data_IF_551464630925
#
_entry.id   IF_551464630925
#
_cell.length_a   1.000
_cell.length_b   1.000
_cell.length_c   1.000
_cell.angle_alpha   90.00
_cell.angle_beta   90.00
_cell.angle_gamma   90.00
#
_symmetry.space_group_name_H-M   'P 1'
#
loop_
_entity.id
_entity.type
_entity.pdbx_description
1 polymer ?
#
# COMPACT_ATOMS: atom_id res chain seq x y z
N UNK A 1 -5.89 -108.70 6.33
CA UNK A 1 -7.30 -107.87 6.31
C UNK A 1 -6.93 -106.71 7.12
N UNK A 2 -6.89 -105.77 6.50
CA UNK A 2 -6.74 -104.17 6.41
C UNK A 2 -5.90 -103.64 5.33
N UNK A 3 -6.29 -102.79 4.07
CA UNK A 3 -6.11 -102.16 3.09
C UNK A 3 -6.49 -100.98 3.00
N UNK A 4 -5.48 -99.66 3.80
CA UNK A 4 -6.18 -98.48 3.76
C UNK A 4 -5.78 -97.69 2.24
N UNK A 5 -6.31 -96.95 1.49
CA UNK A 5 -5.83 -96.74 0.50
C UNK A 5 -6.51 -95.15 0.21
N UNK A 6 -5.70 -94.45 -0.27
CA UNK A 6 -5.54 -93.10 -0.15
C UNK A 6 -6.05 -92.25 -1.24
N UNK A 7 -7.55 -92.22 -1.82
CA UNK A 7 -7.67 -92.16 -3.53
C UNK A 7 -9.01 -91.19 -3.13
N UNK A 8 -9.60 -91.02 -2.01
CA UNK A 8 -10.83 -90.07 -2.08
C UNK A 8 -10.83 -88.73 -1.24
N UNK A 9 -9.22 -88.61 -1.00
CA UNK A 9 -9.62 -87.01 -0.69
C UNK A 9 -9.02 -85.84 -1.55
N UNK A 10 -8.35 -86.65 -3.27
CA UNK A 10 -7.88 -85.51 -3.96
C UNK A 10 -9.14 -85.11 -5.18
N UNK A 11 -10.48 -85.95 -5.22
CA UNK A 11 -11.52 -85.05 -5.47
C UNK A 11 -11.95 -84.45 -5.11
N UNK A 12 -12.43 -84.07 -3.99
CA UNK A 12 -13.18 -82.86 -3.66
C UNK A 12 -12.61 -81.49 -3.42
N UNK A 13 -11.43 -81.42 -4.15
CA UNK A 13 -10.73 -80.29 -4.14
C UNK A 13 -10.56 -79.38 -5.28
N UNK A 14 -10.73 -80.38 -6.48
CA UNK A 14 -11.31 -79.92 -7.68
C UNK A 14 -12.34 -79.85 -8.31
N UNK A 15 -13.56 -80.05 -7.59
CA UNK A 15 -14.94 -79.51 -7.84
C UNK A 15 -14.95 -78.18 -6.59
N UNK A 16 -14.46 -78.02 -5.48
CA UNK A 16 -14.41 -77.15 -4.65
C UNK A 16 -14.02 -75.70 -5.72
N UNK A 17 -13.14 -75.93 -6.54
CA UNK A 17 -12.92 -74.82 -7.14
C UNK A 17 -13.98 -74.52 -8.68
N UNK A 18 -14.95 -75.17 -8.43
CA UNK A 18 -15.96 -74.88 -9.73
C UNK A 18 -16.90 -74.10 -9.50
N UNK A 19 -16.93 -74.13 -7.92
CA UNK A 19 -18.54 -73.53 -7.12
C UNK A 19 -18.19 -71.93 -6.73
N UNK A 20 -17.31 -71.53 -6.79
CA UNK A 20 -16.69 -70.31 -5.93
C UNK A 20 -16.69 -69.44 -7.07
N UNK A 21 -17.08 -69.28 -8.16
CA UNK A 21 -17.28 -68.61 -9.08
C UNK A 21 -18.82 -67.39 -9.33
N UNK A 22 -19.08 -67.28 -8.35
CA UNK A 22 -20.52 -66.66 -8.61
C UNK A 22 -20.59 -65.58 -7.06
N UNK A 23 -19.23 -64.86 -6.79
CA UNK A 23 -19.58 -64.02 -5.72
C UNK A 23 -19.61 -62.67 -7.21
N UNK A 24 -20.87 -62.44 -7.50
CA UNK A 24 -21.75 -61.20 -8.22
C UNK A 24 -20.43 -60.17 -7.30
N UNK A 25 -19.42 -59.79 -8.64
CA UNK A 25 -18.89 -58.68 -8.98
C UNK A 25 -19.96 -57.29 -9.13
N UNK A 26 -21.13 -57.36 -7.92
CA UNK A 26 -20.82 -55.53 -7.59
C UNK A 26 -20.01 -54.83 -8.10
N UNK A 27 -19.64 -54.87 -9.10
CA UNK A 27 -19.20 -53.35 -9.94
C UNK A 27 -20.26 -52.44 -9.77
N UNK A 28 -20.53 -51.97 -8.51
CA UNK A 28 -21.19 -50.70 -8.43
C UNK A 28 -20.69 -50.13 -9.34
N UNK A 29 -20.68 -49.57 -10.55
CA UNK A 29 -20.09 -48.15 -11.92
C UNK A 29 -20.28 -47.29 -10.64
N UNK A 30 -18.86 -46.85 -10.18
CA UNK A 30 -18.90 -46.06 -9.39
C UNK A 30 -19.16 -44.73 -10.44
N UNK A 31 -20.32 -44.29 -9.78
CA UNK A 31 -21.23 -43.22 -10.74
C UNK A 31 -19.76 -42.00 -10.61
N UNK A 32 -19.38 -41.62 -11.89
CA UNK A 32 -18.57 -40.85 -12.17
C UNK A 32 -19.36 -39.39 -11.66
N UNK A 33 -19.44 -38.86 -10.62
CA UNK A 33 -19.74 -37.77 -10.56
C UNK A 33 -19.69 -36.29 -11.02
N UNK A 34 -18.42 -36.35 -12.00
CA UNK A 34 -18.26 -35.03 -12.42
C UNK A 34 -19.35 -35.40 -13.78
N UNK A 35 -19.45 -36.28 -14.64
CA UNK A 35 -19.90 -36.40 -15.49
C UNK A 35 -21.33 -36.69 -15.10
N UNK A 36 -21.77 -37.07 -14.24
CA UNK A 36 -23.46 -37.29 -13.72
C UNK A 36 -23.60 -36.50 -12.40
N UNK A 37 -23.57 -35.33 -12.62
CA UNK A 37 -23.88 -34.76 -10.83
C UNK A 37 -24.80 -34.36 -10.19
N UNK A 38 -25.74 -34.91 -11.06
CA UNK A 38 -27.29 -35.51 -10.60
C UNK A 38 -27.46 -36.49 -9.70
N UNK A 39 -26.91 -37.30 -9.36
CA UNK A 39 -27.14 -38.92 -9.26
C UNK A 39 -26.80 -38.34 -7.31
N UNK A 40 -28.17 -39.31 -6.93
CA UNK A 40 -28.20 -39.12 -5.31
C UNK A 40 -26.71 -39.45 -4.46
N UNK A 41 -26.38 -40.41 -4.86
CA UNK A 41 -24.30 -41.22 -4.86
C UNK A 41 -24.15 -40.04 -4.19
N UNK A 42 -23.68 -38.86 -5.50
CA UNK A 42 -22.78 -37.89 -5.23
C UNK A 42 -22.84 -36.73 -4.13
N UNK A 43 -23.67 -37.41 -3.36
CA UNK A 43 -24.38 -35.73 -2.18
C UNK A 43 -22.79 -35.84 -1.09
N UNK A 44 -22.29 -36.59 -1.02
CA UNK A 44 -20.79 -36.14 -0.35
C UNK A 44 -19.55 -36.81 -0.75
N UNK A 45 -19.90 -36.61 -2.31
CA UNK A 45 -18.41 -36.70 -3.18
C UNK A 45 -17.68 -35.56 -3.23
N UNK A 46 -16.13 -35.45 -2.29
CA UNK A 46 -15.69 -34.60 -2.73
C UNK A 46 -14.15 -34.97 -4.10
N UNK A 47 -14.32 -33.85 -4.55
CA UNK A 47 -13.58 -33.84 -5.61
C UNK A 47 -11.82 -33.85 -4.86
N UNK A 48 -10.71 -34.71 -5.74
CA UNK A 48 -9.60 -35.16 -5.34
C UNK A 48 -8.56 -33.86 -5.10
N UNK A 49 -8.17 -33.30 -4.15
CA UNK A 49 -7.07 -32.54 -3.62
C UNK A 49 -6.00 -32.43 -4.61
N UNK A 50 -5.70 -33.31 -4.90
CA UNK A 50 -4.65 -33.43 -6.29
C UNK A 50 -5.04 -33.04 -7.44
N UNK A 51 -6.14 -33.19 -7.96
CA UNK A 51 -6.77 -32.82 -9.13
C UNK A 51 -7.27 -31.48 -9.56
N UNK A 52 -8.04 -31.01 -7.78
CA UNK A 52 -7.97 -29.38 -7.96
C UNK A 52 -6.89 -28.83 -7.94
N UNK A 53 -5.77 -29.14 -7.21
CA UNK A 53 -4.21 -28.45 -7.36
C UNK A 53 -4.02 -28.43 -8.59
N UNK A 54 -4.05 -29.76 -9.83
CA UNK A 54 -4.01 -29.59 -10.99
C UNK A 54 -4.63 -28.48 -11.86
N UNK A 55 -6.04 -28.74 -11.49
CA UNK A 55 -6.87 -27.47 -11.93
C UNK A 55 -6.48 -26.40 -11.95
N UNK A 56 -6.25 -25.84 -10.43
CA UNK A 56 -5.48 -24.33 -10.21
C UNK A 56 -4.17 -24.42 -10.74
N UNK A 57 -3.45 -25.27 -10.91
CA UNK A 57 -1.67 -25.03 -11.48
C UNK A 57 -2.26 -24.78 -12.67
N UNK A 58 -3.24 -25.38 -13.88
CA UNK A 58 -3.29 -24.77 -15.11
C UNK A 58 -3.85 -23.56 -15.19
N UNK A 59 -4.69 -23.15 -14.36
CA UNK A 59 -5.19 -21.91 -14.45
C UNK A 59 -4.11 -20.96 -14.40
N UNK A 60 -3.21 -21.60 -13.60
CA UNK A 60 -2.02 -20.03 -12.83
C UNK A 60 -1.30 -20.05 -14.36
N UNK A 61 -0.85 -21.44 -14.53
CA UNK A 61 0.23 -21.42 -15.70
C UNK A 61 0.11 -20.39 -17.17
N UNK A 62 -1.32 -20.66 -17.22
CA UNK A 62 -2.22 -20.06 -18.62
C UNK A 62 -2.28 -18.50 -18.19
N UNK A 63 -2.54 -18.06 -17.02
CA UNK A 63 -2.92 -16.84 -16.49
C UNK A 63 -2.42 -16.37 -15.37
N UNK A 64 -1.22 -15.95 -14.51
CA UNK A 64 -0.84 -15.90 -13.56
C UNK A 64 -1.05 -14.70 -12.84
N UNK A 65 -1.47 -14.04 -13.06
CA UNK A 65 -2.24 -12.78 -12.40
C UNK A 65 -3.64 -12.50 -12.33
N UNK A 66 -4.18 -13.81 -12.44
CA UNK A 66 -5.53 -13.68 -11.77
C UNK A 66 -5.68 -13.81 -10.11
N UNK A 67 -6.65 -13.61 -9.25
CA UNK A 67 -6.64 -13.39 -8.32
C UNK A 67 -6.91 -15.12 -7.15
N UNK A 68 -7.27 -15.55 -7.98
CA UNK A 68 -7.34 -17.11 -7.43
C UNK A 68 -5.28 -17.43 -7.26
N UNK A 69 -5.12 -17.03 -8.28
CA UNK A 69 -3.01 -17.45 -8.64
C UNK A 69 -2.68 -16.69 -6.99
N UNK A 70 -2.80 -15.00 -6.85
CA UNK A 70 -2.48 -14.33 -5.95
C UNK A 70 -2.41 -15.29 -4.23
N UNK A 71 -4.22 -15.61 -4.29
CA UNK A 71 -4.77 -16.47 -3.20
C UNK A 71 -3.92 -17.97 -3.26
N UNK A 72 -3.50 -18.14 -3.96
CA UNK A 72 -2.86 -19.95 -3.92
C UNK A 72 -1.78 -19.67 -3.31
N UNK A 73 -1.08 -18.42 -4.20
CA UNK A 73 0.35 -18.34 -3.44
C UNK A 73 0.77 -17.97 -2.26
N UNK A 74 -0.84 -16.86 -1.57
CA UNK A 74 -0.42 -16.69 -0.03
C UNK A 74 -0.96 -17.75 0.85
N UNK A 75 -1.80 -18.48 0.47
CA UNK A 75 -2.32 -19.80 1.02
C UNK A 75 -0.84 -20.79 1.14
N UNK A 76 -0.27 -21.01 0.42
CA UNK A 76 1.10 -21.46 0.18
C UNK A 76 2.04 -21.02 0.89
N UNK A 77 2.30 -19.75 1.51
CA UNK A 77 3.50 -18.82 1.98
C UNK A 77 3.24 -19.44 3.52
N UNK A 78 1.65 -19.80 3.99
CA UNK A 78 1.57 -19.50 5.10
C UNK A 78 1.41 -21.31 5.85
N UNK A 79 1.53 -21.83 4.47
CA UNK A 79 0.98 -23.74 4.73
C UNK A 79 -0.54 -23.65 5.58
N UNK A 80 -1.59 -22.99 5.14
CA UNK A 80 -3.14 -23.09 5.66
C UNK A 80 -3.87 -24.02 4.50
N UNK A 81 -4.39 -25.09 4.74
CA UNK A 81 -5.33 -25.96 3.90
C UNK A 81 -6.56 -25.58 4.65
N UNK A 82 -6.99 -24.18 5.11
CA UNK A 82 -8.33 -24.10 5.93
C UNK A 82 -8.93 -22.84 5.58
N UNK A 83 -10.35 -22.88 5.35
CA UNK A 83 -11.40 -21.41 5.10
C UNK A 83 -11.37 -21.33 3.68
N UNK A 84 -10.69 -20.34 3.11
CA UNK A 84 -10.51 -19.40 2.26
C UNK A 84 -9.49 -20.69 1.48
N UNK A 85 -8.40 -21.02 2.48
CA UNK A 85 -7.25 -21.34 1.91
C UNK A 85 -7.31 -23.16 1.48
N UNK A 86 -8.59 -23.39 1.68
CA UNK A 86 -8.85 -24.83 1.36
C UNK A 86 -8.97 -24.81 -0.69
N UNK A 87 -7.94 -25.94 -0.52
CA UNK A 87 -7.68 -26.32 -2.69
C UNK A 87 -9.37 -25.50 -3.20
N UNK A 88 -10.38 -26.17 -3.15
CA UNK A 88 -11.32 -26.31 -3.46
C UNK A 88 -12.35 -24.83 -3.52
N UNK A 89 -11.88 -24.23 -2.29
CA UNK A 89 -12.54 -22.71 -2.13
C UNK A 89 -11.71 -22.31 -3.73
N UNK A 90 -10.16 -22.27 -3.44
CA UNK A 90 -9.59 -21.50 -4.20
C UNK A 90 -9.82 -21.54 -5.73
N UNK A 91 -10.11 -22.61 -6.40
CA UNK A 91 -10.58 -23.12 -7.28
C UNK A 91 -12.03 -22.49 -7.96
N UNK A 92 -12.87 -22.37 -6.93
CA UNK A 92 -14.32 -22.12 -6.57
C UNK A 92 -14.07 -20.23 -6.99
N UNK A 93 -13.15 -19.62 -6.42
CA UNK A 93 -13.02 -18.11 -6.55
C UNK A 93 -12.64 -17.74 -8.18
N UNK A 94 -11.81 -19.13 -8.94
CA UNK A 94 -11.64 -18.20 -10.25
C UNK A 94 -12.63 -18.80 -11.26
N UNK A 95 -13.23 -20.29 -10.88
CA UNK A 95 -14.28 -21.00 -11.97
C UNK A 95 -15.80 -20.27 -12.03
N UNK A 96 -15.74 -20.17 -10.47
CA UNK A 96 -17.21 -20.20 -10.25
C UNK A 96 -17.76 -17.87 -10.56
N UNK A 97 -16.85 -17.28 -10.71
CA UNK A 97 -17.41 -15.27 -10.70
C UNK A 97 -16.47 -14.99 -12.20
N UNK A 98 -14.91 -15.63 -12.47
CA UNK A 98 -13.81 -14.83 -12.64
C UNK A 98 -13.68 -15.31 -14.17
N UNK A 99 -13.53 -16.12 -14.22
CA UNK A 99 -13.32 -16.86 -16.01
C UNK A 99 -13.96 -18.41 -15.92
N UNK A 100 -15.41 -18.72 -15.90
CA UNK A 100 -15.78 -19.86 -15.93
C UNK A 100 -15.60 -20.57 -17.42
N UNK A 101 -15.10 -19.64 -18.62
CA UNK A 101 -14.89 -20.71 -19.57
C UNK A 101 -13.06 -21.21 -20.02
N UNK A 102 -12.64 -20.98 -18.91
CA UNK A 102 -11.34 -22.24 -19.00
C UNK A 102 -11.57 -23.42 -19.16
N UNK A 103 -10.71 -24.24 -19.81
CA UNK A 103 -10.57 -26.05 -19.87
C UNK A 103 -10.28 -26.17 -18.52
N UNK A 104 -9.79 -25.90 -17.66
CA UNK A 104 -9.25 -26.44 -16.34
C UNK A 104 -10.45 -26.16 -15.29
N UNK A 105 -11.48 -24.86 -15.53
CA UNK A 105 -12.63 -25.23 -14.93
C UNK A 105 -13.75 -25.55 -15.38
N UNK A 106 -13.49 -26.85 -16.45
CA UNK A 106 -14.28 -27.52 -16.89
C UNK A 106 -15.09 -28.88 -15.89
N UNK A 107 -14.40 -29.09 -15.33
CA UNK A 107 -14.51 -30.24 -13.88
C UNK A 107 -15.30 -29.86 -12.74
N UNK A 108 -15.30 -28.48 -12.54
CA UNK A 108 -15.00 -27.81 -11.61
C UNK A 108 -17.25 -27.39 -12.14
N UNK A 109 -17.39 -27.02 -12.96
CA UNK A 109 -18.58 -26.28 -13.47
C UNK A 109 -19.56 -27.32 -13.92
N UNK A 110 -18.32 -28.89 -14.23
CA UNK A 110 -20.02 -29.86 -14.42
C UNK A 110 -20.28 -30.39 -12.97
N UNK A 111 -19.49 -30.16 -11.68
CA UNK A 111 -19.52 -30.83 -10.37
C UNK A 111 -20.56 -29.48 -9.97
N UNK A 112 -20.31 -28.40 -9.78
CA UNK A 112 -20.77 -27.50 -9.66
C UNK A 112 -21.70 -26.51 -10.45
N UNK A 113 -22.95 -27.49 -11.43
CA UNK A 113 -23.88 -26.95 -11.77
C UNK A 113 -25.02 -26.94 -10.85
N UNK A 114 -25.92 -26.50 -11.75
CA UNK A 114 -27.35 -25.57 -10.27
C UNK A 114 -27.92 -26.53 -10.17
N UNK A 115 -27.83 -28.07 -10.87
CA UNK A 115 -28.34 -29.06 -10.80
C UNK A 115 -27.87 -30.35 -10.30
N UNK A 116 -26.75 -29.92 -9.56
CA UNK A 116 -25.62 -30.77 -8.80
C UNK A 116 -25.83 -31.12 -7.38
N UNK A 117 -26.25 -32.27 -6.51
CA UNK A 117 -26.05 -32.44 -5.47
C UNK A 117 -24.85 -32.61 -4.48
N UNK A 118 -23.69 -32.09 -4.73
CA UNK A 118 -22.64 -32.28 -4.44
C UNK A 118 -22.75 -31.16 -3.21
N UNK A 119 -22.57 -31.66 -2.28
CA UNK A 119 -22.35 -30.73 -1.18
C UNK A 119 -21.90 -29.76 -1.19
N UNK A 120 -20.27 -30.15 -1.56
CA UNK A 120 -18.96 -29.30 -1.39
C UNK A 120 -18.83 -27.73 -2.55
N UNK A 121 -19.76 -27.86 -3.31
CA UNK A 121 -20.03 -26.88 -4.20
C UNK A 121 -20.42 -25.44 -3.39
N UNK A 122 -22.03 -26.27 -2.48
CA UNK A 122 -22.45 -25.07 -1.26
C UNK A 122 -21.90 -24.75 0.17
N UNK A 123 -21.08 -25.73 0.65
CA UNK A 123 -19.86 -26.02 1.60
C UNK A 123 -18.99 -24.85 1.44
N UNK A 124 -18.22 -25.15 0.01
CA UNK A 124 -17.29 -24.30 0.48
C UNK A 124 -16.99 -23.65 -0.94
N UNK A 125 -17.53 -22.41 -0.96
CA UNK A 125 -17.78 -21.07 -1.86
C UNK A 125 -16.38 -20.07 -2.08
N UNK A 126 -16.65 -19.71 -3.30
CA UNK A 126 -15.77 -18.65 -3.45
C UNK A 126 -16.09 -17.48 -2.41
N UNK A 127 -14.87 -16.97 -1.82
CA UNK A 127 -14.84 -15.78 -1.55
C UNK A 127 -15.70 -14.86 -2.25
N UNK A 128 -16.85 -14.31 -1.52
CA UNK A 128 -17.52 -13.50 -1.68
C UNK A 128 -17.17 -12.39 -1.72
N UNK A 129 -17.57 -11.86 -3.08
CA UNK A 129 -16.84 -9.77 -3.29
C UNK A 129 -15.78 -9.86 -3.72
N UNK A 130 -14.89 -11.33 -4.31
CA UNK A 130 -13.59 -11.02 -5.26
C UNK A 130 -14.02 -10.40 -6.50
N UNK A 131 -13.37 -9.62 -6.60
CA UNK A 131 -13.82 -9.18 -8.27
C UNK A 131 -13.09 -9.86 -9.08
N UNK A 132 -13.18 -9.50 -10.36
CA UNK A 132 -13.27 -10.50 -11.46
C UNK A 132 -11.62 -9.95 -11.93
N UNK A 133 -10.72 -10.57 -12.88
CA UNK A 133 -9.97 -10.36 -13.26
C UNK A 133 -9.43 -8.68 -14.10
N UNK A 134 -10.83 -8.98 -14.73
CA UNK A 134 -11.35 -8.06 -16.19
C UNK A 134 -11.56 -6.15 -15.33
N UNK A 135 -12.41 -7.14 -14.00
CA UNK A 135 -12.70 -6.24 -13.14
C UNK A 135 -11.18 -5.01 -12.23
N UNK A 136 -10.79 -6.06 -12.04
CA UNK A 136 -9.36 -5.52 -11.23
C UNK A 136 -8.18 -4.65 -12.29
N UNK A 137 -8.21 -4.91 -13.34
CA UNK A 137 -7.59 -4.44 -14.12
C UNK A 137 -7.92 -3.28 -15.07
N UNK A 138 -9.48 -2.55 -14.52
CA UNK A 138 -9.90 -1.67 -15.01
C UNK A 138 -9.77 -1.03 -13.49
N UNK A 139 -9.65 -1.45 -12.66
CA UNK A 139 -9.48 -0.54 -11.25
C UNK A 139 -8.30 0.07 -11.16
N UNK A 140 -7.27 -0.82 -10.99
CA UNK A 140 -5.82 -0.09 -11.61
C UNK A 140 -5.55 0.91 -12.42
N UNK A 141 -5.87 0.28 -13.20
CA UNK A 141 -5.82 1.02 -14.88
C UNK A 141 -6.70 2.57 -14.35
N UNK A 142 -7.64 2.57 -13.90
CA UNK A 142 -7.96 4.16 -13.54
C UNK A 142 -7.36 4.82 -11.92
N UNK A 143 -7.17 3.51 -11.49
CA UNK A 143 -6.06 4.66 -10.19
C UNK A 143 -4.69 4.68 -10.68
N UNK A 144 -4.26 3.79 -11.34
CA UNK A 144 -3.01 4.25 -11.74
C UNK A 144 -2.91 5.40 -12.74
N UNK A 145 -3.58 5.62 -13.59
CA UNK A 145 -3.67 6.74 -14.70
C UNK A 145 -4.26 8.22 -14.18
N UNK A 146 -5.16 7.92 -12.71
CA UNK A 146 -5.46 9.26 -12.41
C UNK A 146 -4.17 9.66 -11.41
N UNK A 147 -3.71 8.81 -10.51
CA UNK A 147 -2.64 9.27 -9.94
C UNK A 147 -1.36 8.40 -9.79
N UNK A 148 -0.02 8.88 -9.90
CA UNK A 148 1.24 7.99 -9.74
C UNK A 148 1.27 7.64 -8.23
N UNK A 149 0.95 6.33 -7.94
CA UNK A 149 1.54 5.85 -6.90
C UNK A 149 2.61 4.69 -6.58
N UNK A 150 3.10 4.34 -5.18
CA UNK A 150 3.94 3.33 -5.70
C UNK A 150 3.96 1.65 -5.99
N UNK A 151 2.79 1.51 -5.67
CA UNK A 151 2.41 0.17 -6.07
C UNK A 151 1.85 0.12 -7.72
N UNK A 152 1.69 0.96 -8.34
CA UNK A 152 1.33 1.40 -9.64
C UNK A 152 2.46 0.68 -10.35
N UNK A 153 3.73 0.90 -9.74
CA UNK A 153 4.70 0.81 -10.51
C UNK A 153 5.58 -0.63 -10.72
N UNK A 154 4.40 -1.58 -10.10
CA UNK A 154 4.33 -3.07 -10.25
C UNK A 154 4.00 -3.67 -11.37
N UNK A 155 3.39 -3.14 -12.05
CA UNK A 155 1.97 -3.29 -13.37
C UNK A 155 2.70 -2.29 -14.26
N UNK A 156 3.03 -2.90 -15.66
CA UNK A 156 3.44 -2.50 -17.09
C UNK A 156 1.88 -1.66 -17.16
N UNK A 157 1.50 -1.12 -17.09
CA UNK A 157 0.12 -0.24 -17.60
C UNK A 157 0.28 0.03 -19.07
N UNK A 158 -0.64 -0.48 -19.88
CA UNK A 158 -0.94 0.00 -21.02
C UNK A 158 -1.59 1.23 -21.44
N UNK A 159 -1.34 1.56 -23.07
CA UNK A 159 -1.52 3.20 -23.51
C UNK A 159 -3.38 3.19 -23.60
N UNK A 160 -3.63 2.37 -23.58
CA UNK A 160 -5.31 2.09 -23.89
C UNK A 160 -6.26 1.20 -22.74
N UNK A 161 -7.20 1.71 -22.40
CA UNK A 161 -8.03 1.27 -20.89
C UNK A 161 -8.86 -0.29 -21.51
N UNK A 162 -8.62 -0.66 -23.01
CA UNK A 162 -8.89 -1.89 -23.76
C UNK A 162 -8.32 -3.14 -23.27
N UNK A 163 -7.04 -2.88 -22.76
CA UNK A 163 -5.72 -3.86 -22.55
C UNK A 163 -6.21 -4.00 -21.31
N UNK A 164 -5.99 -5.89 -20.96
CA UNK A 164 -5.82 -6.41 -19.44
C UNK A 164 -4.42 -6.26 -19.19
N UNK A 165 -4.46 -5.89 -18.30
CA UNK A 165 -3.11 -5.77 -17.56
C UNK A 165 -2.66 -7.10 -16.76
N UNK A 166 -1.35 -7.76 -17.47
CA UNK A 166 -1.28 -9.25 -17.39
C UNK A 166 0.57 -9.52 -16.94
N UNK A 167 0.63 -8.11 -16.30
CA UNK A 167 2.71 -8.12 -16.30
C UNK A 167 2.53 -8.56 -13.98
N UNK A 168 2.05 -8.54 -13.15
CA UNK A 168 1.43 -8.83 -12.48
C UNK A 168 0.60 -9.26 -12.23
N UNK A 169 0.96 -9.48 -9.79
CA UNK A 169 -0.50 -9.36 -9.25
C UNK A 169 -1.23 -8.99 -9.01
N UNK A 170 -2.24 -8.77 -9.44
CA UNK A 170 -3.94 -8.06 -9.68
C UNK A 170 -4.18 -7.86 -8.48
N UNK A 171 -4.44 -8.84 -7.40
CA UNK A 171 -4.89 -8.42 -6.54
C UNK A 171 -4.23 -7.95 -5.23
N UNK A 172 -2.57 -8.37 -5.30
CA UNK A 172 -2.24 -7.61 -4.68
C UNK A 172 -1.44 -6.09 -4.48
N UNK A 173 -1.50 -5.77 -5.96
CA UNK A 173 -1.63 -4.48 -6.24
C UNK A 173 -3.05 -3.40 -5.82
N UNK A 174 -3.81 -4.40 -6.10
CA UNK A 174 -5.63 -3.58 -6.12
C UNK A 174 -5.34 -3.35 -4.39
N UNK A 175 -5.20 -4.50 -3.68
CA UNK A 175 -5.78 -3.99 -1.93
C UNK A 175 -4.62 -3.40 -1.80
N UNK A 176 -3.37 -3.52 -1.80
CA UNK A 176 -2.05 -2.74 -1.89
C UNK A 176 -2.60 -0.78 -1.98
N UNK A 177 -3.14 -0.91 -3.00
CA UNK A 177 -3.72 1.09 -3.44
C UNK A 177 -4.83 1.35 -2.78
N UNK A 178 -5.80 0.00 -2.79
CA UNK A 178 -6.96 0.66 -1.59
C UNK A 178 -6.96 0.67 0.01
N UNK A 179 -5.77 -0.13 0.35
CA UNK A 179 -5.20 0.29 2.08
C UNK A 179 -4.13 1.52 2.14
N UNK A 180 -3.74 2.34 0.60
CA UNK A 180 -3.25 3.35 1.14
C UNK A 180 -4.48 4.73 0.95
N UNK A 181 -5.41 3.88 0.11
CA UNK A 181 -6.79 5.39 0.03
C UNK A 181 -7.82 3.99 -0.23
N UNK A 182 -8.30 4.01 0.71
CA UNK A 182 -9.81 3.05 1.14
C UNK A 182 -10.82 4.06 0.70
N UNK A 183 -10.98 5.30 0.15
CA UNK A 183 -12.14 6.14 0.05
C UNK A 183 -12.34 6.19 -1.36
N UNK A 184 -11.73 6.02 -2.51
CA UNK A 184 -11.93 5.86 -3.62
C UNK A 184 -12.80 5.02 -4.15
N UNK A 185 -13.50 5.13 -5.53
CA UNK A 185 -15.16 4.30 -5.51
C UNK A 185 -14.45 2.93 -5.92
N UNK A 186 -13.27 2.88 -6.40
CA UNK A 186 -12.70 1.95 -7.10
C UNK A 186 -12.29 0.75 -6.28
N UNK A 187 -12.68 1.04 -4.84
CA UNK A 187 -11.66 0.76 -3.45
C UNK A 187 -13.09 -0.43 -2.81
N UNK A 188 -14.36 0.05 -3.11
CA UNK A 188 -16.03 -0.21 -2.77
C UNK A 188 -15.57 -2.00 -2.40
N UNK A 189 -15.48 -2.56 -3.62
CA UNK A 189 -15.27 -4.05 -3.68
C UNK A 189 -14.16 -4.63 -2.64
N UNK A 190 -12.85 -4.04 -2.59
CA UNK A 190 -11.91 -4.54 -1.82
C UNK A 190 -12.97 -4.12 -0.36
N UNK A 191 -13.16 -3.02 0.08
CA UNK A 191 -14.01 -2.35 1.27
C UNK A 191 -14.83 -3.55 1.61
N UNK A 192 -16.23 -4.70 0.93
CA UNK A 192 -16.83 -5.06 1.17
C UNK A 192 -15.85 -7.00 1.25
N UNK A 193 -14.99 -7.07 0.65
CA UNK A 193 -14.19 -8.49 0.92
C UNK A 193 -13.64 -8.19 2.18
N UNK A 194 -13.07 -7.14 2.64
CA UNK A 194 -12.82 -6.66 4.09
C UNK A 194 -13.08 -6.38 4.84
N UNK A 195 -14.27 -6.12 5.03
CA UNK A 195 -15.54 -5.87 6.22
C UNK A 195 -15.21 -6.54 7.44
N UNK A 196 -15.70 -6.41 8.56
CA UNK A 196 -15.49 -7.22 9.51
C UNK A 196 -16.88 -8.64 9.75
N UNK A 197 -16.57 -9.14 9.25
CA UNK A 197 -17.21 -10.94 9.62
C UNK A 197 -17.57 -11.48 7.91
N UNK A 198 -16.69 -10.55 7.11
CA UNK A 198 -16.56 -11.22 5.56
C UNK A 198 -15.37 -12.37 5.40
N UNK A 199 -16.04 -13.32 4.56
CA UNK A 199 -15.09 -14.58 4.71
C UNK A 199 -13.48 -14.18 4.75
N UNK A 200 -12.78 -13.37 3.90
CA UNK A 200 -11.66 -13.29 3.49
C UNK A 200 -10.91 -12.25 5.13
N UNK A 201 -12.13 -11.43 5.27
CA UNK A 201 -11.69 -10.51 6.91
C UNK A 201 -11.67 -10.95 8.13
N UNK A 202 -12.07 -12.41 8.32
CA UNK A 202 -12.06 -13.59 9.22
C UNK A 202 -11.36 -14.19 9.14
N UNK A 203 -10.52 -14.59 7.98
CA UNK A 203 -9.38 -15.61 7.25
C UNK A 203 -7.80 -14.78 7.69
N UNK A 204 -7.40 -16.34 7.93
CA UNK A 204 -5.29 -15.89 8.01
C UNK A 204 -5.08 -15.28 6.86
N UNK A 205 -5.60 -14.88 5.94
CA UNK A 205 -5.56 -14.10 4.84
C UNK A 205 -5.44 -12.49 4.72
N UNK A 206 -6.49 -12.08 6.10
CA UNK A 206 -6.80 -10.71 6.50
C UNK A 206 -5.61 -10.03 6.51
N UNK A 207 -4.66 -10.66 7.34
CA UNK A 207 -3.40 -9.54 7.46
C UNK A 207 -2.34 -9.25 5.79
N UNK A 208 -3.18 -10.01 4.90
CA UNK A 208 -2.21 -10.18 3.41
C UNK A 208 -3.01 -8.69 2.97
N UNK A 209 -4.17 -8.92 2.44
CA UNK A 209 -5.50 -8.17 1.79
C UNK A 209 -5.82 -7.13 2.52
N UNK A 210 -6.28 -6.96 3.50
CA UNK A 210 -7.14 -6.15 4.18
C UNK A 210 -6.16 -5.19 5.87
N UNK A 211 -5.56 -6.38 6.19
CA UNK A 211 -4.59 -4.97 7.63
C UNK A 211 -3.71 -5.52 7.44
N UNK A 212 -2.14 -4.81 6.83
CA UNK A 212 -1.37 -5.06 7.06
C UNK A 212 -0.79 -5.06 8.87
N UNK A 213 0.36 -6.14 9.57
CA UNK A 213 1.22 -5.99 10.70
C UNK A 213 1.67 -4.36 10.95
N UNK A 214 1.69 -4.11 12.11
CA UNK A 214 1.86 -2.75 12.44
C UNK A 214 2.98 -2.39 11.39
N UNK A 215 4.17 -2.90 11.63
CA UNK A 215 5.52 -2.98 10.53
C UNK A 215 5.65 -2.67 9.21
N UNK A 216 4.53 -2.71 8.85
CA UNK A 216 4.19 -2.89 7.28
C UNK A 216 3.09 -1.84 6.65
N UNK A 217 2.11 -1.58 7.72
CA UNK A 217 1.18 -0.63 7.32
C UNK A 217 1.45 0.56 6.73
N UNK A 218 0.74 0.91 5.61
CA UNK A 218 1.05 1.97 4.56
C UNK A 218 0.08 3.38 4.90
N UNK A 219 1.00 3.94 5.05
CA UNK A 219 0.11 5.27 5.67
C UNK A 219 -0.69 5.99 4.60
N UNK A 220 -2.45 6.69 5.11
CA UNK A 220 -3.11 6.98 4.09
C UNK A 220 -2.68 8.61 3.87
N UNK A 221 -2.82 8.80 2.70
CA UNK A 221 -3.17 10.07 2.08
C UNK A 221 -4.38 10.96 2.05
N UNK A 222 -4.40 11.51 2.57
CA UNK A 222 -5.92 12.69 2.82
C UNK A 222 -5.22 13.62 3.02
N UNK A 223 -6.76 14.25 2.17
CA UNK A 223 -6.39 16.22 1.67
C UNK A 223 -7.81 16.96 2.33
N UNK A 224 -8.26 16.44 4.00
CA UNK A 224 -8.32 16.93 4.92
C UNK A 224 -8.21 16.77 6.42
N UNK A 225 -7.96 17.31 7.31
CA UNK A 225 -7.89 17.61 8.21
C UNK A 225 -8.32 16.28 9.13
N UNK A 226 -7.04 15.64 9.81
CA UNK A 226 -7.69 14.26 10.54
C UNK A 226 -6.37 13.98 11.35
N UNK A 227 -6.84 12.56 12.41
CA UNK A 227 -6.45 12.59 13.33
C UNK A 227 -5.47 11.28 13.43
N UNK A 228 -4.78 11.04 12.60
CA UNK A 228 -4.15 9.61 12.24
C UNK A 228 -2.83 9.95 12.91
N UNK A 229 -2.53 8.50 13.06
CA UNK A 229 -0.95 8.69 13.91
C UNK A 229 0.14 7.95 12.93
N UNK A 230 -0.29 7.51 11.56
CA UNK A 230 0.35 7.04 10.78
C UNK A 230 0.64 8.06 9.23
N UNK A 231 1.24 8.03 9.36
CA UNK A 231 1.48 9.89 8.17
C UNK A 231 3.23 9.70 7.48
N UNK A 232 3.20 9.75 6.73
CA UNK A 232 4.62 10.45 6.34
C UNK A 232 4.39 11.95 6.54
N UNK A 233 5.43 12.28 6.80
CA UNK A 233 6.22 13.75 7.85
C UNK A 233 6.87 14.75 6.72
N UNK A 234 8.11 13.59 6.44
CA UNK A 234 9.07 14.69 5.25
C UNK A 234 9.60 13.77 4.68
N UNK A 235 10.49 12.79 4.63
CA UNK A 235 10.65 11.72 4.55
C UNK A 235 9.98 10.09 4.06
N UNK A 236 9.90 9.39 3.80
CA UNK A 236 9.39 7.89 3.50
C UNK A 236 9.78 7.15 4.68
N UNK A 237 11.11 7.39 5.09
CA UNK A 237 11.29 6.66 6.66
C UNK A 237 10.81 7.79 7.57
N UNK A 238 10.34 8.78 7.97
CA UNK A 238 9.79 9.07 9.33
C UNK A 238 8.41 9.01 8.80
N UNK A 239 8.17 7.75 9.36
CA UNK A 239 6.92 7.30 9.80
C UNK A 239 6.37 6.82 10.90
N UNK A 240 5.67 7.50 11.80
CA UNK A 240 5.09 7.01 13.27
C UNK A 240 4.55 6.15 13.36
N UNK A 241 4.93 4.70 13.58
CA UNK A 241 4.02 3.32 13.72
C UNK A 241 3.74 3.03 15.10
N UNK A 242 4.04 3.89 16.27
CA UNK A 242 3.77 4.07 17.59
C UNK A 242 3.04 5.73 18.33
N UNK A 243 2.33 5.65 19.32
CA UNK A 243 2.15 7.18 19.88
C UNK A 243 3.51 7.91 20.64
N UNK A 244 4.52 6.78 20.76
CA UNK A 244 5.86 7.65 20.75
C UNK A 244 6.56 8.38 20.11
N UNK A 245 6.74 7.46 19.15
CA UNK A 245 7.51 8.08 17.87
C UNK A 245 6.80 9.28 17.71
N UNK A 246 5.11 9.30 17.16
CA UNK A 246 4.56 10.41 16.89
C UNK A 246 4.80 11.52 17.76
N UNK A 247 4.87 11.49 19.32
CA UNK A 247 5.44 12.28 20.05
C UNK A 247 6.36 12.74 19.59
N UNK A 248 7.23 11.80 19.33
CA UNK A 248 8.91 12.67 19.08
C UNK A 248 8.60 13.36 18.32
N UNK A 249 8.24 13.21 17.02
CA UNK A 249 7.74 13.56 15.36
C UNK A 249 7.22 15.16 15.74
N UNK A 250 6.33 15.11 16.94
CA UNK A 250 5.55 16.26 17.08
C UNK A 250 6.56 17.69 17.74
N UNK A 251 7.14 16.81 18.97
CA UNK A 251 8.10 17.92 19.13
C UNK A 251 9.06 18.28 18.60
N UNK A 252 9.97 17.70 17.75
CA UNK A 252 11.14 17.67 16.97
C UNK A 252 10.38 19.37 15.76
N UNK A 253 9.18 19.23 15.43
CA UNK A 253 8.58 19.98 14.73
C UNK A 253 8.33 21.36 15.67
N UNK A 254 7.68 20.94 16.28
CA UNK A 254 7.41 22.07 17.58
C UNK A 254 8.96 23.31 17.44
N UNK A 255 10.15 22.50 17.84
CA UNK A 255 10.89 22.69 18.30
C UNK A 255 11.96 23.64 16.99
N UNK A 256 11.76 22.59 15.83
CA UNK A 256 11.76 22.82 14.36
C UNK A 256 11.15 24.62 14.20
N UNK A 257 10.22 24.61 14.45
CA UNK A 257 9.56 26.29 14.25
C UNK A 257 9.93 27.31 15.35
N UNK A 258 10.55 26.29 16.94
CA UNK A 258 11.30 28.09 17.33
C UNK A 258 12.52 28.40 16.54
N UNK A 259 13.17 27.38 16.00
CA UNK A 259 14.59 27.78 15.51
C UNK A 259 14.86 28.58 13.81
N UNK A 260 13.26 28.58 13.96
CA UNK A 260 12.93 29.28 12.15
C UNK A 260 12.63 30.62 13.01
N UNK A 261 12.32 30.84 13.56
CA UNK A 261 11.87 32.05 14.40
C UNK A 261 13.12 32.80 15.01
N UNK A 262 14.06 32.00 15.69
CA UNK A 262 15.35 32.61 16.01
C UNK A 262 16.24 33.02 14.72
N UNK A 263 16.49 32.09 13.84
CA UNK A 263 16.72 32.10 12.74
C UNK A 263 16.55 33.71 11.66
N UNK A 264 15.15 33.79 11.62
CA UNK A 264 14.64 35.46 11.24
C UNK A 264 15.02 36.18 11.69
N UNK A 265 15.22 35.85 13.33
CA UNK A 265 15.59 37.08 14.48
C UNK A 265 17.19 37.36 14.06
N UNK A 266 18.33 36.48 13.92
CA UNK A 266 19.44 36.61 13.69
C UNK A 266 19.32 37.37 12.79
N UNK A 267 19.01 37.13 11.02
CA UNK A 267 19.10 37.71 10.22
C UNK A 267 18.17 39.12 10.13
N UNK A 268 17.79 39.81 10.70
CA UNK A 268 16.71 40.99 11.14
C UNK A 268 18.49 41.77 11.96
N UNK A 269 18.63 40.77 12.90
CA UNK A 269 19.82 41.35 13.85
C UNK A 269 20.80 41.89 12.77
N UNK A 270 21.36 40.59 12.59
CA UNK A 270 22.68 41.22 11.00
C UNK A 270 22.26 42.28 10.33
N UNK A 271 21.24 42.31 9.59
CA UNK A 271 20.68 43.66 8.56
C UNK A 271 20.96 44.89 9.40
N UNK A 272 20.54 44.77 10.56
CA UNK A 272 20.23 46.15 11.16
C UNK A 272 21.91 46.70 11.85
N UNK A 273 22.73 45.37 12.21
CA UNK A 273 24.26 45.61 12.46
C UNK A 273 24.88 46.37 11.12
N UNK A 274 24.71 45.60 9.91
CA UNK A 274 25.76 45.97 8.56
C UNK A 274 25.05 47.64 8.38
N UNK A 275 23.23 48.00 8.36
CA UNK A 275 23.06 48.67 8.12
C UNK A 275 23.91 50.45 9.11
N UNK A 276 24.18 49.69 10.54
CA UNK A 276 24.39 50.51 11.19
C UNK A 276 25.79 50.95 11.35
N UNK A 277 26.85 49.80 10.67
CA UNK A 277 28.13 50.36 10.27
C UNK A 277 28.16 50.69 9.27
N UNK A 278 27.97 50.73 8.19
CA UNK A 278 27.45 51.23 6.74
C UNK A 278 27.09 53.30 6.85
N UNK A 279 26.33 53.07 8.06
CA UNK A 279 25.86 54.43 8.41
C UNK A 279 27.50 55.13 9.21
N UNK A 280 27.83 54.18 10.02
CA UNK A 280 29.09 55.31 10.96
C UNK A 280 30.37 55.20 10.02
N UNK A 281 30.30 54.37 8.68
CA UNK A 281 31.49 54.57 7.39
C UNK A 281 31.12 55.91 6.77
N UNK A 282 29.79 56.21 6.70
CA UNK A 282 29.59 57.73 5.91
C UNK A 282 29.82 58.99 7.26
N UNK A 283 29.39 58.92 8.21
CA UNK A 283 30.11 59.74 9.03
C UNK A 283 31.46 60.26 9.27
N UNK A 284 31.88 59.12 9.44
CA UNK A 284 33.18 59.64 9.39
C UNK A 284 33.61 59.94 7.75
N UNK A 285 33.49 59.37 7.19
CA UNK A 285 33.68 60.13 5.45
C UNK A 285 33.52 61.06 4.66
N UNK A 286 31.88 62.02 5.97
CA UNK A 286 31.54 62.97 5.38
C UNK A 286 32.19 64.60 6.10
N UNK A 287 33.76 64.12 7.08
CA UNK A 287 34.30 65.03 7.39
C UNK A 287 35.68 64.75 6.18
N UNK A 288 35.79 64.20 5.16
CA UNK A 288 36.59 64.23 4.34
C UNK A 288 36.63 64.19 2.67
N UNK A 289 36.53 65.61 1.77
CA UNK A 289 35.80 65.32 0.85
C UNK A 289 35.51 64.51 -0.50
N UNK A 290 35.69 63.40 -0.51
CA UNK A 290 35.85 62.58 -1.29
C UNK A 290 34.56 61.05 -1.11
N UNK A 291 34.00 61.23 -2.01
CA UNK A 291 32.55 60.13 -1.97
C UNK A 291 32.67 59.39 -2.84
N UNK A 292 33.08 58.08 -2.24
CA UNK A 292 33.84 56.80 -2.90
C UNK A 292 32.53 55.43 -2.35
N UNK A 293 31.84 55.53 -2.10
CA UNK A 293 31.09 54.83 -1.28
C UNK A 293 29.54 54.18 -2.22
N UNK A 294 29.33 54.99 -3.05
CA UNK A 294 28.33 54.86 -4.01
C UNK A 294 28.61 54.82 -5.19
N UNK A 295 27.88 53.92 -6.22
CA UNK A 295 28.61 53.63 -7.71
C UNK A 295 26.93 54.39 -8.36
N UNK A 296 27.48 54.98 -8.81
CA UNK A 296 26.54 55.88 -9.33
C UNK A 296 26.30 55.69 -10.95
N UNK A 297 25.29 55.36 -11.47
CA UNK A 297 24.86 54.91 -12.42
C UNK A 297 24.15 55.83 -13.82
N UNK A 298 25.11 56.72 -14.29
CA UNK A 298 24.32 57.60 -14.85
C UNK A 298 23.60 57.67 -16.02
N UNK A 299 23.75 56.30 -16.70
CA UNK A 299 22.77 56.16 -17.84
C UNK A 299 22.05 54.76 -18.24
N UNK A 300 21.14 55.25 -18.87
CA UNK A 300 20.14 53.49 -18.88
C UNK A 300 18.59 53.48 -17.98
N UNK A 301 18.51 52.45 -17.67
CA UNK A 301 16.83 52.10 -17.21
C UNK A 301 17.16 52.30 -15.75
N UNK A 302 18.35 52.19 -15.26
CA UNK A 302 19.28 51.89 -14.16
C UNK A 302 19.80 53.21 -13.38
N UNK A 303 19.34 54.53 -13.58
CA UNK A 303 19.76 55.42 -12.83
C UNK A 303 19.11 55.49 -11.63
N UNK A 304 20.69 55.44 -10.93
CA UNK A 304 20.68 55.66 -9.23
C UNK A 304 21.81 55.73 -8.75
N UNK A 305 22.10 55.92 -7.56
CA UNK A 305 22.61 55.29 -6.48
C UNK A 305 22.96 54.66 -6.32
N UNK A 306 23.84 53.14 -5.76
CA UNK A 306 23.41 51.98 -5.73
C UNK A 306 24.51 51.82 -4.58
N UNK A 307 24.38 50.97 -3.32
CA UNK A 307 25.65 50.65 -2.56
C UNK A 307 26.57 49.56 -3.08
N UNK A 308 27.77 50.25 -2.83
CA UNK A 308 29.03 49.48 -3.66
C UNK A 308 28.45 47.67 -2.83
N UNK A 309 29.02 46.31 -3.50
CA UNK A 309 28.82 45.30 -3.31
C UNK A 309 30.19 45.16 -2.31
N UNK A 310 29.92 43.76 -1.46
CA UNK A 310 30.75 43.39 -0.27
C UNK A 310 30.51 42.02 -0.52
N UNK A 311 31.53 41.58 -0.87
CA UNK A 311 31.03 40.13 -1.06
C UNK A 311 30.82 39.18 -0.19
N UNK A 312 31.85 39.80 1.02
CA UNK A 312 31.48 39.02 2.70
C UNK A 312 29.91 38.73 2.96
N UNK A 313 29.27 40.35 3.13
CA UNK A 313 28.35 40.51 3.54
C UNK A 313 27.03 40.48 2.78
N UNK A 314 26.98 40.50 1.51
CA UNK A 314 26.46 39.71 0.41
C UNK A 314 26.03 38.58 0.45
N UNK A 315 27.01 37.43 0.27
CA UNK A 315 27.18 36.11 0.42
C UNK A 315 26.34 35.55 1.40
N UNK A 316 26.98 36.23 2.98
CA UNK A 316 26.57 35.52 4.05
C UNK A 316 24.84 36.27 4.27
N UNK A 317 24.53 37.12 3.79
CA UNK A 317 23.17 37.74 3.52
C UNK A 317 22.57 36.57 2.91
N UNK A 318 22.80 36.38 1.71
CA UNK A 318 21.92 35.23 0.58
C UNK A 318 22.09 34.06 1.25
N UNK A 319 23.08 33.40 1.80
CA UNK A 319 22.93 32.15 2.72
C UNK A 319 21.73 31.99 3.56
N UNK A 320 21.72 32.99 4.82
CA UNK A 320 20.97 33.10 5.53
C UNK A 320 19.49 32.94 5.08
N UNK A 321 19.47 34.05 4.08
CA UNK A 321 17.91 33.93 3.16
C UNK A 321 17.84 32.70 2.89
N UNK A 322 18.85 32.07 2.29
CA UNK A 322 18.30 30.42 1.70
C UNK A 322 17.99 29.39 2.31
N UNK A 323 18.66 29.45 3.89
CA UNK A 323 18.43 29.01 5.16
C UNK A 323 16.89 29.05 5.51
N UNK A 324 16.36 30.25 5.65
CA UNK A 324 15.27 30.71 6.08
C UNK A 324 14.33 29.96 5.02
N UNK A 325 14.74 30.29 3.48
CA UNK A 325 13.61 29.34 2.83
C UNK A 325 13.70 28.09 3.31
N UNK A 326 14.67 27.48 3.44
CA UNK A 326 14.74 26.18 3.08
C UNK A 326 13.96 25.88 4.84
N UNK A 327 13.90 26.49 5.72
CA UNK A 327 13.67 25.76 7.27
C UNK A 327 12.01 26.34 6.91
N UNK A 328 11.23 27.16 6.01
CA UNK A 328 9.78 27.83 5.85
C UNK A 328 9.64 27.02 4.97
N UNK A 329 9.78 26.53 3.96
CA UNK A 329 9.14 24.96 3.10
C UNK A 329 9.44 23.71 3.91
N UNK A 330 10.34 23.24 4.95
CA UNK A 330 10.08 22.30 5.27
C UNK A 330 8.68 22.29 6.45
N UNK A 331 8.52 23.58 7.05
CA UNK A 331 7.55 23.61 7.84
C UNK A 331 6.36 23.85 7.06
N UNK A 332 6.34 24.30 6.24
CA UNK A 332 4.85 24.15 5.43
C UNK A 332 4.72 23.05 4.65
N UNK A 333 5.60 21.96 4.20
CA UNK A 333 5.30 20.37 3.84
C UNK A 333 4.84 19.87 4.76
N UNK A 334 5.28 19.59 6.18
CA UNK A 334 4.58 19.28 6.99
C UNK A 334 3.15 19.85 7.26
N UNK A 335 3.01 21.16 7.39
CA UNK A 335 1.41 21.62 7.53
C UNK A 335 0.98 21.35 6.31
N UNK A 336 1.09 20.89 5.58
CA UNK A 336 0.17 20.40 4.67
C UNK A 336 -0.06 19.00 4.69
N UNK A 337 0.81 17.51 5.26
CA UNK A 337 0.06 16.60 5.75
C UNK A 337 -1.06 16.88 6.43
N UNK A 338 -1.96 18.12 6.46
CA UNK A 338 -3.78 18.02 7.14
C UNK A 338 -3.36 16.89 8.32
N UNK A 339 -2.66 16.26 8.97
CA UNK A 339 -2.17 16.01 10.60
C UNK A 339 -2.84 16.58 11.01
N UNK A 340 -3.89 17.33 12.26
CA UNK A 340 -4.42 18.15 13.16
C UNK A 340 -3.01 18.25 14.32
N UNK A 341 -2.21 17.43 14.85
CA UNK A 341 -1.53 17.64 15.57
C UNK A 341 -0.17 17.95 15.38
N UNK A 342 0.84 17.81 14.15
CA UNK A 342 1.43 18.47 13.94
C UNK A 342 1.60 19.85 12.72
N UNK A 343 -0.05 20.10 12.76
CA UNK A 343 -0.01 21.56 12.48
C UNK A 343 -0.10 22.45 13.29
N UNK A 344 -0.92 21.74 14.58
CA UNK A 344 -0.99 22.63 15.62
C UNK A 344 0.59 22.98 16.81
N UNK A 345 1.41 21.57 15.74
CA UNK A 345 2.71 21.82 16.51
C UNK A 345 3.42 22.92 15.74
N UNK A 346 3.92 23.18 14.52
CA UNK A 346 4.23 24.15 13.63
C UNK A 346 3.74 25.54 14.39
N UNK A 347 2.15 25.95 14.52
CA UNK A 347 1.63 27.45 15.02
C UNK A 347 1.87 27.14 16.58
N UNK A 348 2.01 26.30 17.38
CA UNK A 348 2.67 26.51 18.91
C UNK A 348 3.73 27.16 18.80
N UNK A 349 4.97 26.13 17.80
CA UNK A 349 6.15 26.45 17.90
C UNK A 349 6.91 27.93 17.56
N UNK A 350 5.99 28.18 16.05
CA UNK A 350 6.26 29.95 15.72
C UNK A 350 5.88 30.72 16.44
N UNK A 351 4.21 30.68 17.81
CA UNK A 351 3.94 31.53 18.57
C UNK A 351 4.58 31.57 19.33
N UNK A 352 5.27 30.49 20.46
CA UNK A 352 6.54 30.31 20.96
C UNK A 352 7.91 30.87 21.13
N UNK A 353 8.34 30.72 19.76
CA UNK A 353 9.56 31.47 19.01
C UNK A 353 9.25 32.56 18.95
N UNK A 354 8.66 33.44 18.29
CA UNK A 354 8.04 34.90 17.83
C UNK A 354 8.01 35.65 19.64
N UNK A 355 7.31 34.74 20.57
CA UNK A 355 7.68 34.87 22.17
C UNK A 355 8.51 35.59 22.66
N UNK A 356 9.40 34.05 22.36
CA UNK A 356 11.10 34.62 23.09
C UNK A 356 12.28 35.25 22.14
N UNK A 357 11.67 35.38 20.63
CA UNK A 357 13.08 36.34 20.26
C UNK A 357 12.49 37.10 19.10
N UNK A 358 11.15 37.30 18.99
CA UNK A 358 10.40 38.28 18.87
C UNK A 358 10.82 40.28 19.04
N UNK A 359 10.80 40.05 19.92
CA UNK A 359 11.34 41.63 20.71
C UNK A 359 12.77 42.19 20.50
N UNK A 360 13.33 41.76 19.63
CA UNK A 360 15.20 41.26 19.16
C UNK A 360 14.74 42.09 17.41
N UNK A 361 13.69 41.88 16.94
CA UNK A 361 13.50 41.79 15.47
C UNK A 361 13.18 43.91 15.79
N UNK A 362 12.68 44.37 16.49
CA UNK A 362 12.63 45.47 16.95
C UNK A 362 13.42 46.42 17.22
N UNK A 363 14.53 45.79 17.69
CA UNK A 363 15.58 46.47 18.63
C UNK A 363 16.10 47.32 17.73
N UNK A 364 15.87 48.98 17.26
CA UNK A 364 17.17 49.60 16.44
C UNK A 364 18.02 49.76 17.88
N UNK A 365 19.92 49.66 17.56
CA UNK A 365 20.56 50.12 18.35
C UNK A 365 20.22 51.57 18.25
N UNK A 366 21.08 52.11 19.47
CA UNK A 366 20.73 53.73 19.74
C UNK A 366 21.91 54.44 18.92
N UNK A 367 21.71 54.85 17.84
CA UNK A 367 23.14 55.58 17.12
C UNK A 367 23.01 57.29 17.63
N UNK A 368 23.61 56.99 19.05
CA UNK A 368 23.64 58.12 20.01
C UNK A 368 25.53 58.49 19.72
N UNK A 369 25.31 59.71 18.98
CA UNK A 369 26.05 60.57 19.20
C UNK A 369 24.87 62.28 19.08
N UNK A 370 24.87 62.78 20.00
CA UNK A 370 24.08 63.58 20.07
C UNK A 370 22.34 63.24 20.77
N UNK A 371 22.39 62.63 22.12
CA UNK A 371 20.92 63.84 22.75
C UNK A 371 22.04 63.80 23.82
#
# INVERSE_FOLDING_TARGET
MKLTNPFSLTICILLATIFNNNNILSVDAQVNCIATPNDSSCVNYQYPVSNVTQDINGLCMDMDFMPLCSVQKECNSIDSQTGVCYPFSILADGCQYDMPGMKDCSNYNQLCSNTSVVKECTERQAIAGLPKTTQLSQYIYSICTSMSMDACSQCTIPATSSSMITTCDLLSVYTSLCQQMPDMSECASWKTMCQNGAVLGSSVLSEAYCEAPIGEQIPLMRMFFHTGILDYILFETWVPRSKGQFAGYWFLIFFGAIVFECEKTLRSILEKRWEAEKQRQKDLTMSDSTPTDTVSISQGFFKGDYPKFNPKIDILRGFLHGFELTLSYLLMLVAMTFNVALFFAVIAGTVVGNILVGRYRSFKPKVTCCD
#
